data_IF_310532014244
#
_entry.id   IF_310532014244
#
_cell.length_a   1.000
_cell.length_b   1.000
_cell.length_c   1.000
_cell.angle_alpha   90.00
_cell.angle_beta   90.00
_cell.angle_gamma   90.00
#
_symmetry.space_group_name_H-M   'P 1'
#
loop_
_entity.id
_entity.type
_entity.pdbx_description
1 polymer ?
#
# COMPACT_ATOMS: atom_id res chain seq x y z
N UNK A 1 -7.86 21.82 13.11
CA UNK A 1 -7.83 21.46 11.11
C UNK A 1 -7.61 19.81 10.95
N UNK A 2 -8.11 18.89 10.58
CA UNK A 2 -7.43 17.66 10.41
C UNK A 2 -6.67 17.54 10.09
N UNK A 3 -5.53 16.97 10.08
CA UNK A 3 -4.12 16.62 9.60
C UNK A 3 -4.47 15.70 8.09
N UNK A 4 -4.43 15.41 7.17
CA UNK A 4 -5.33 15.29 6.19
C UNK A 4 -3.97 14.05 5.92
N UNK A 5 -3.71 12.77 6.40
CA UNK A 5 -3.14 11.79 6.17
C UNK A 5 -2.71 11.26 4.31
N UNK A 6 -1.21 11.12 4.38
CA UNK A 6 -1.24 11.18 2.88
C UNK A 6 -0.46 9.35 2.56
N UNK A 7 -1.55 8.86 1.88
CA UNK A 7 -1.27 7.59 1.37
C UNK A 7 -0.55 7.53 -0.40
N UNK A 8 1.23 7.08 -0.27
CA UNK A 8 1.65 6.81 -1.52
C UNK A 8 1.33 5.78 -1.91
N UNK A 9 0.47 5.68 -3.59
CA UNK A 9 0.57 4.18 -3.95
C UNK A 9 1.18 4.43 -5.22
N UNK A 10 2.19 2.97 -5.17
CA UNK A 10 3.57 3.21 -6.14
C UNK A 10 3.12 1.52 -7.10
N UNK A 11 2.76 1.85 -8.30
CA UNK A 11 2.75 1.20 -9.45
C UNK A 11 1.08 1.23 -9.38
N UNK A 12 1.12 -0.01 -11.02
CA UNK A 12 -0.63 -0.12 -11.52
C UNK A 12 -1.83 -0.58 -10.64
N UNK A 13 -2.26 0.57 -9.67
CA UNK A 13 -3.28 0.36 -8.99
C UNK A 13 -3.68 -0.89 -8.09
N UNK A 14 -2.81 -1.28 -7.18
CA UNK A 14 -2.62 -2.24 -6.21
C UNK A 14 -4.04 -2.71 -5.44
N UNK A 15 -4.73 -1.42 -5.36
CA UNK A 15 -5.88 -1.65 -3.79
C UNK A 15 -6.77 -0.36 -4.46
N UNK A 16 -8.30 -0.34 -3.77
CA UNK A 16 -9.22 0.23 -3.63
C UNK A 16 -9.39 1.14 -3.28
N UNK A 17 -8.77 2.43 -3.95
CA UNK A 17 -8.28 3.73 -4.15
C UNK A 17 -9.67 4.59 -2.82
N UNK A 18 -10.92 3.94 -3.19
CA UNK A 18 -12.12 4.42 -2.30
C UNK A 18 -12.23 3.76 -0.93
N UNK A 19 -11.40 2.84 -0.25
CA UNK A 19 -10.95 2.44 1.29
C UNK A 19 -9.86 3.58 1.51
N UNK A 20 -9.27 3.75 0.59
CA UNK A 20 -8.12 4.45 1.47
C UNK A 20 -8.80 6.22 1.61
N UNK A 21 -9.25 6.70 0.66
CA UNK A 21 -10.17 7.97 0.70
C UNK A 21 -11.13 7.95 1.84
N UNK A 22 -11.81 6.50 2.08
CA UNK A 22 -12.81 6.73 2.97
C UNK A 22 -12.24 6.77 4.65
N UNK A 23 -11.22 6.40 4.74
CA UNK A 23 -10.09 6.36 5.97
C UNK A 23 -9.74 8.01 5.96
N UNK A 24 -9.80 8.77 5.30
CA UNK A 24 -8.99 10.37 5.24
C UNK A 24 -8.23 10.39 4.70
N UNK A 25 -7.11 9.48 3.98
CA UNK A 25 -6.30 9.63 2.99
C UNK A 25 -5.90 10.09 1.86
N UNK A 26 -6.02 11.16 1.72
CA UNK A 26 -4.88 11.87 -0.01
C UNK A 26 -4.74 10.96 -0.35
N UNK A 27 -4.84 10.50 -1.60
CA UNK A 27 -3.97 9.49 -2.54
C UNK A 27 -2.92 10.16 -3.53
N UNK A 28 -1.99 9.92 -3.44
CA UNK A 28 -0.68 9.91 -4.18
C UNK A 28 -0.09 8.64 -5.09
N UNK A 29 -0.41 8.79 -6.72
CA UNK A 29 -0.31 8.03 -7.16
C UNK A 29 0.84 7.77 -8.21
N UNK A 30 2.28 6.88 -8.03
CA UNK A 30 3.16 6.96 -8.58
C UNK A 30 3.07 5.71 -9.65
N UNK A 31 3.84 6.16 -10.75
CA UNK A 31 3.97 4.98 -11.83
C UNK A 31 5.03 3.83 -11.39
N UNK A 32 5.41 4.61 -10.90
CA UNK A 32 7.11 3.69 -10.71
C UNK A 32 7.80 4.74 -9.61
N UNK A 33 8.57 3.60 -9.04
CA UNK A 33 9.30 3.64 -7.99
C UNK A 33 10.32 5.50 -8.12
N UNK A 34 10.73 5.24 -9.84
CA UNK A 34 11.56 6.70 -9.77
C UNK A 34 11.09 8.01 -10.01
N UNK A 35 9.36 7.97 -9.95
CA UNK A 35 8.43 8.82 -9.85
C UNK A 35 8.32 9.15 -8.47
N UNK A 36 8.37 9.03 -7.24
CA UNK A 36 8.10 8.51 -6.33
C UNK A 36 9.66 9.22 -5.88
N UNK A 37 10.64 8.80 -6.19
CA UNK A 37 12.05 9.59 -6.09
C UNK A 37 11.96 10.53 -6.24
N UNK A 38 11.56 11.23 -7.47
CA UNK A 38 11.44 12.55 -7.80
C UNK A 38 10.64 13.31 -6.99
N UNK A 39 9.20 13.51 -5.96
CA UNK A 39 8.30 14.09 -5.43
C UNK A 39 8.61 14.36 -3.79
N UNK A 40 9.48 14.99 -3.55
CA UNK A 40 9.40 15.03 -2.00
C UNK A 40 8.60 16.20 -1.40
N UNK A 41 7.61 16.81 -2.40
CA UNK A 41 6.92 18.32 -1.90
C UNK A 41 5.30 17.75 -0.66
N UNK A 42 5.25 16.27 -0.33
CA UNK A 42 4.65 16.26 0.33
C UNK A 42 5.15 14.53 1.22
N UNK A 43 4.89 14.93 2.40
CA UNK A 43 5.68 13.38 3.50
C UNK A 43 4.27 12.55 2.91
N UNK A 44 5.03 11.00 2.90
CA UNK A 44 3.84 10.01 3.39
C UNK A 44 3.71 9.56 4.53
N UNK A 45 2.00 9.24 4.82
CA UNK A 45 1.96 8.72 6.43
C UNK A 45 1.72 6.80 6.06
N UNK A 46 1.91 6.92 4.74
CA UNK A 46 1.31 5.33 4.47
C UNK A 46 1.83 5.47 3.07
N UNK A 47 2.62 3.75 2.68
CA UNK A 47 3.26 3.66 1.13
C UNK A 47 2.68 2.00 1.02
N UNK A 48 1.98 2.53 -0.27
CA UNK A 48 1.54 0.70 -0.42
C UNK A 48 2.29 0.81 -1.79
N UNK A 49 2.63 -0.70 -1.92
CA UNK A 49 3.29 -1.32 -3.33
C UNK A 49 2.41 -2.47 -3.87
N UNK A 50 2.87 -2.53 -5.06
CA UNK A 50 2.74 -3.86 -5.70
C UNK A 50 3.71 -4.59 -6.36
N UNK A 51 4.20 -5.84 -5.75
CA UNK A 51 5.11 -6.42 -5.43
C UNK A 51 5.24 -6.60 -6.84
N UNK A 52 4.42 -6.84 -8.38
CA UNK A 52 4.52 -7.35 -9.32
C UNK A 52 5.21 -6.63 -10.42
N UNK A 53 5.40 -4.92 -9.72
CA UNK A 53 5.97 -3.79 -10.23
C UNK A 53 7.38 -3.96 -9.53
N UNK A 54 7.67 -4.19 -8.55
CA UNK A 54 8.99 -3.75 -7.65
C UNK A 54 9.76 -4.79 -8.39
N UNK A 55 10.79 -4.14 -9.38
CA UNK A 55 11.81 -4.96 -9.86
C UNK A 55 13.21 -4.98 -9.29
N UNK A 56 13.07 -4.25 -8.11
CA UNK A 56 14.34 -3.93 -7.50
C UNK A 56 13.71 -3.72 -6.04
N UNK A 57 14.20 -4.88 -5.31
CA UNK A 57 13.52 -5.21 -4.05
C UNK A 57 14.49 -4.18 -3.05
N UNK A 58 15.87 -3.79 -3.37
CA UNK A 58 16.52 -2.15 -2.62
C UNK A 58 15.34 -1.28 -2.78
N UNK A 59 14.85 -1.31 -3.21
CA UNK A 59 13.78 0.47 -3.08
C UNK A 59 13.06 0.49 -1.69
N UNK A 60 12.49 -0.54 -1.08
CA UNK A 60 12.17 -0.88 0.54
C UNK A 60 13.38 -0.37 1.40
N UNK A 61 14.41 -0.81 0.94
CA UNK A 61 15.37 -0.34 2.10
C UNK A 61 15.49 1.21 2.06
N UNK A 62 15.93 1.78 0.47
CA UNK A 62 15.72 3.45 0.52
C UNK A 62 15.01 3.86 1.25
N UNK A 63 13.53 3.55 0.84
CA UNK A 63 12.10 3.89 1.91
C UNK A 63 12.41 3.97 2.79
N UNK A 64 12.71 2.87 3.53
CA UNK A 64 12.94 3.08 5.21
C UNK A 64 14.09 4.17 6.02
N UNK A 65 15.20 4.11 4.84
CA UNK A 65 15.91 5.07 4.96
C UNK A 65 15.55 6.63 4.65
N UNK A 66 14.86 6.61 3.82
CA UNK A 66 14.23 8.33 3.28
C UNK A 66 12.59 8.49 4.28
N UNK A 67 12.35 7.79 4.73
CA UNK A 67 10.98 7.96 5.45
C UNK A 67 10.97 6.98 6.66
N UNK A 68 12.08 7.31 7.53
CA UNK A 68 11.75 6.35 8.84
C UNK A 68 10.64 6.64 9.66
N UNK A 69 9.78 5.71 9.98
CA UNK A 69 8.70 5.44 10.87
C UNK A 69 7.40 5.70 9.80
N UNK A 70 7.38 5.18 8.36
CA UNK A 70 6.43 5.28 7.33
C UNK A 70 5.53 4.26 7.75
N UNK A 71 4.83 3.88 7.44
CA UNK A 71 3.64 2.12 7.24
C UNK A 71 4.03 2.25 5.77
N UNK A 72 4.97 0.92 5.44
CA UNK A 72 5.05 0.34 4.49
C UNK A 72 4.31 -1.17 4.33
N UNK A 73 3.43 -1.02 3.48
CA UNK A 73 2.62 -1.95 2.87
C UNK A 73 2.76 -2.57 1.67
N UNK A 74 3.47 -3.92 1.46
CA UNK A 74 3.76 -4.46 0.30
C UNK A 74 2.29 -5.33 -0.07
N UNK A 75 1.97 -5.41 -1.24
CA UNK A 75 0.74 -6.22 -1.96
C UNK A 75 1.33 -7.58 -3.34
N UNK A 76 1.33 -8.55 -2.76
CA UNK A 76 1.69 -9.59 -3.62
C UNK A 76 0.54 -9.35 -5.14
N UNK A 77 1.79 -9.86 -6.09
CA UNK A 77 0.69 -9.67 -7.64
C UNK A 77 -0.41 -10.43 -7.35
N UNK A 78 -1.67 -9.94 -7.65
CA UNK A 78 -3.06 -10.61 -7.97
C UNK A 78 -2.60 -11.92 -8.56
N UNK A 79 -2.70 -12.91 -7.96
CA UNK A 79 -3.05 -13.79 -8.74
C UNK A 79 -3.53 -14.07 -9.88
N UNK A 80 -3.10 -14.10 -10.88
CA UNK A 80 -3.37 -14.14 -12.43
C UNK A 80 -4.42 -15.39 -12.57
N UNK A 81 -5.53 -15.13 -12.04
CA UNK A 81 -7.01 -16.64 -12.89
C UNK A 81 -6.03 -16.87 -14.19
N UNK A 82 -5.25 -18.20 -13.92
CA UNK A 82 -5.49 -18.89 -14.93
C UNK A 82 -6.81 -19.85 -15.28
N UNK A 83 -7.53 -19.29 -15.97
CA UNK A 83 -8.55 -19.69 -16.56
C UNK A 83 -8.56 -21.25 -16.45
N UNK A 84 -9.29 -22.15 -15.07
CA UNK A 84 -9.35 -23.46 -15.09
C UNK A 84 -10.45 -22.88 -13.69
N UNK A 85 -11.39 -22.79 -14.24
CA UNK A 85 -12.32 -24.27 -13.59
C UNK A 85 -12.76 -24.40 -12.06
N UNK A 86 -13.24 -23.36 -11.21
CA UNK A 86 -14.28 -23.42 -10.18
C UNK A 86 -13.28 -23.91 -9.21
N UNK A 87 -13.36 -22.88 -8.37
CA UNK A 87 -13.30 -22.94 -6.66
C UNK A 87 -13.43 -21.57 -5.80
N UNK A 88 -14.02 -21.32 -5.47
CA UNK A 88 -14.57 -20.84 -3.99
C UNK A 88 -13.94 -19.33 -3.46
N UNK A 89 -14.55 -18.39 -4.55
CA UNK A 89 -14.40 -16.77 -3.30
C UNK A 89 -14.76 -17.04 -1.91
N UNK A 90 -14.08 -17.74 -1.38
CA UNK A 90 -14.43 -16.48 0.21
C UNK A 90 -12.84 -17.46 0.89
N UNK A 91 -11.52 -16.70 1.10
CA UNK A 91 -11.37 -16.02 2.20
C UNK A 91 -10.49 -14.41 2.25
N UNK A 92 -10.48 -13.79 1.14
CA UNK A 92 -9.35 -12.71 1.13
C UNK A 92 -10.02 -11.78 2.12
N UNK A 93 -11.33 -11.47 2.52
CA UNK A 93 -11.46 -10.26 3.11
C UNK A 93 -11.08 -10.67 4.40
N UNK A 94 -11.32 -11.86 5.15
CA UNK A 94 -11.12 -12.13 6.40
C UNK A 94 -9.73 -11.90 6.71
N UNK A 95 -8.47 -11.89 5.37
CA UNK A 95 -7.21 -11.41 6.02
C UNK A 95 -6.91 -9.74 5.80
N UNK A 96 -7.85 -9.35 5.12
CA UNK A 96 -7.75 -8.08 5.49
C UNK A 96 -8.16 -6.99 6.69
N UNK A 97 -8.89 -7.66 7.30
CA UNK A 97 -9.81 -7.12 8.93
C UNK A 97 -9.06 -7.65 9.73
N UNK A 98 -8.08 -8.92 9.87
CA UNK A 98 -6.92 -9.07 11.00
C UNK A 98 -5.71 -8.46 10.06
N UNK A 99 -5.62 -8.07 9.22
CA UNK A 99 -4.71 -7.15 9.32
C UNK A 99 -4.24 -5.44 9.67
N UNK A 100 -5.81 -5.37 9.55
CA UNK A 100 -6.19 -3.89 9.85
C UNK A 100 -6.51 -3.92 11.74
N UNK A 101 -6.99 -4.47 12.31
CA UNK A 101 -7.27 -4.82 13.72
C UNK A 101 -5.78 -5.18 14.46
N UNK A 102 -4.65 -5.52 14.14
CA UNK A 102 -3.37 -5.93 14.09
C UNK A 102 -2.94 -4.40 14.51
N UNK A 103 -3.29 -3.42 13.33
CA UNK A 103 -2.08 -1.86 13.25
C UNK A 103 -2.98 -1.37 14.44
N UNK A 104 -4.25 -1.71 14.51
CA UNK A 104 -4.94 -1.14 15.72
C UNK A 104 -4.32 -1.21 17.09
N UNK A 105 -4.30 -2.07 17.09
CA UNK A 105 -3.79 -2.63 18.47
C UNK A 105 -2.71 -2.53 19.01
N UNK A 106 -1.42 -2.08 17.85
CA UNK A 106 0.22 -1.43 17.97
C UNK A 106 0.21 -0.27 18.28
N UNK A 107 -1.11 0.83 17.81
CA UNK A 107 -1.51 2.23 17.99
C UNK A 107 -2.20 2.84 19.29
N UNK A 108 -2.38 1.45 19.97
CA UNK A 108 -3.38 1.75 21.60
C UNK A 108 -2.54 1.35 22.84
N UNK A 109 -1.29 0.68 22.43
CA UNK A 109 -0.28 0.82 23.39
C UNK A 109 0.51 1.69 23.43
#
# INVERSE_FOLDING_TARGET
>A
MSDVKVAWIIGTNPVSQRRIRERGYKIRLFKSDRQMMNSFDEYPDLIIFSEAEIKDFTILFKIREFFPGVVILSLPPEPVEVKSTVQVLKPLAESMDRLIDAIRKIEDE
#
